data_IF_007206734512
#
_entry.id   IF_007206734512
#
_cell.length_a   1.000
_cell.length_b   1.000
_cell.length_c   1.000
_cell.angle_alpha   90.00
_cell.angle_beta   90.00
_cell.angle_gamma   90.00
#
_symmetry.space_group_name_H-M   'P 1'
#
loop_
_entity.id
_entity.type
_entity.pdbx_description
1 polymer ?
#
# COMPACT_ATOMS: atom_id res chain seq x y z
N UNK A 1 10.29 -11.28 1.48
CA UNK A 1 9.35 -12.39 1.39
C UNK A 1 8.35 -12.25 2.54
N UNK A 2 7.32 -11.18 1.86
CA UNK A 2 6.14 -11.27 2.73
C UNK A 2 5.46 -12.25 3.14
N UNK A 3 5.65 -13.48 4.21
CA UNK A 3 5.12 -14.41 5.06
C UNK A 3 3.92 -13.94 5.72
N UNK A 4 2.87 -13.70 5.13
CA UNK A 4 1.50 -13.17 5.80
C UNK A 4 0.40 -14.15 5.14
N UNK A 5 -0.49 -14.41 5.91
CA UNK A 5 -1.86 -14.75 5.32
C UNK A 5 -2.74 -13.44 5.18
N UNK A 6 -3.25 -13.95 3.75
CA UNK A 6 -4.59 -12.93 3.38
C UNK A 6 -5.09 -12.62 4.05
N UNK A 7 -5.91 -13.25 4.88
CA UNK A 7 -6.66 -12.56 5.93
C UNK A 7 -6.06 -11.70 7.02
N UNK A 8 -4.78 -11.73 7.30
CA UNK A 8 -3.80 -11.09 8.51
C UNK A 8 -3.84 -9.97 8.01
N UNK A 9 -3.06 -9.71 6.65
CA UNK A 9 -3.21 -8.59 5.46
C UNK A 9 -4.52 -7.30 5.78
N UNK A 10 -5.61 -8.13 5.59
CA UNK A 10 -6.73 -7.64 4.87
C UNK A 10 -7.55 -6.83 6.43
N UNK A 11 -7.11 -7.60 7.31
CA UNK A 11 -7.60 -7.01 8.35
C UNK A 11 -6.84 -5.76 9.05
N UNK A 12 -5.85 -5.72 8.96
CA UNK A 12 -4.64 -4.80 9.50
C UNK A 12 -4.57 -3.94 8.10
N UNK A 13 -4.31 -4.33 7.11
CA UNK A 13 -3.95 -3.09 6.01
C UNK A 13 -5.11 -2.51 4.83
N UNK A 14 -5.73 -4.47 4.31
CA UNK A 14 -6.51 -4.18 3.60
C UNK A 14 -7.81 -2.83 3.66
N UNK A 15 -7.86 -2.95 5.03
CA UNK A 15 -8.97 -2.00 5.48
C UNK A 15 -8.96 -0.30 4.82
N UNK A 16 -7.62 -0.24 4.34
CA UNK A 16 -7.49 1.10 3.99
C UNK A 16 -6.40 1.08 2.49
N UNK A 17 -6.51 0.07 2.24
CA UNK A 17 -6.08 -0.15 0.91
C UNK A 17 -7.12 -0.46 -0.02
N UNK A 18 -8.61 -1.16 0.20
CA UNK A 18 -10.22 -1.02 -0.16
C UNK A 18 -10.48 0.34 -0.37
N UNK A 19 -10.07 1.31 0.47
CA UNK A 19 -10.45 2.09 0.63
C UNK A 19 -9.54 3.54 -0.44
N UNK A 20 -8.34 3.34 -0.14
CA UNK A 20 -7.49 4.07 -1.05
C UNK A 20 -7.76 3.90 -2.54
N UNK A 21 -8.07 2.49 -2.91
CA UNK A 21 -8.66 2.32 -4.72
C UNK A 21 -8.69 3.43 -5.31
N UNK A 22 -10.21 3.53 -5.08
CA UNK A 22 -10.68 4.55 -5.82
C UNK A 22 -9.94 6.00 -5.59
N UNK A 23 -9.84 6.32 -4.87
CA UNK A 23 -9.52 8.00 -4.60
C UNK A 23 -8.07 7.67 -5.38
N UNK A 24 -7.18 6.72 -5.52
CA UNK A 24 -5.77 6.60 -6.32
C UNK A 24 -6.02 6.55 -7.62
N UNK A 25 -7.35 5.71 -7.68
CA UNK A 25 -7.41 5.43 -9.14
C UNK A 25 -8.11 6.95 -9.60
N UNK A 26 -8.93 7.72 -9.07
CA UNK A 26 -9.23 8.92 -9.48
C UNK A 26 -7.92 10.06 -9.51
N UNK A 27 -7.45 10.02 -9.09
CA UNK A 27 -5.23 10.93 -9.02
C UNK A 27 -4.94 10.38 -10.04
N UNK A 28 -4.87 9.16 -10.36
CA UNK A 28 -4.19 8.22 -11.39
C UNK A 28 -5.40 8.81 -13.18
N UNK A 29 -5.71 9.21 -12.94
CA UNK A 29 -7.08 9.57 -13.92
C UNK A 29 -7.55 8.47 -14.61
N UNK A 30 -7.87 7.10 -14.49
CA UNK A 30 -8.30 5.96 -14.60
C UNK A 30 -9.97 6.03 -15.42
N UNK A 31 -10.19 5.81 -16.52
CA UNK A 31 -11.65 5.57 -16.96
C UNK A 31 -11.92 4.16 -17.80
N UNK A 32 -13.08 4.08 -17.92
CA UNK A 32 -13.55 3.03 -18.37
C UNK A 32 -13.17 2.76 -19.87
N UNK A 33 -12.10 1.15 -20.06
CA UNK A 33 -12.21 1.22 -21.66
C UNK A 33 -10.67 1.05 -21.28
N UNK A 34 -10.11 1.91 -20.57
CA UNK A 34 -8.35 1.91 -20.82
C UNK A 34 -7.91 0.70 -20.11
N UNK A 35 -6.68 0.15 -20.78
CA UNK A 35 -5.79 -0.71 -20.35
C UNK A 35 -4.88 -0.48 -19.34
N UNK A 36 -4.92 -1.28 -18.21
CA UNK A 36 -4.60 -0.86 -16.88
C UNK A 36 -3.86 -1.64 -16.21
N UNK A 37 -2.64 -1.79 -16.10
CA UNK A 37 -1.89 -2.70 -15.49
C UNK A 37 -1.59 -2.02 -13.73
N UNK A 38 -1.95 -3.16 -12.83
CA UNK A 38 -1.56 -3.09 -11.38
C UNK A 38 -0.46 -3.75 -10.85
N UNK A 39 0.48 -2.83 -10.57
CA UNK A 39 1.86 -3.46 -10.25
C UNK A 39 2.15 -3.52 -8.93
N UNK A 40 2.05 -5.11 -8.36
CA UNK A 40 2.44 -4.99 -6.89
C UNK A 40 0.82 -5.41 -6.41
N UNK A 41 -0.11 -6.03 -7.22
CA UNK A 41 -0.84 -5.67 -6.98
C UNK A 41 -1.92 -6.58 -5.48
N UNK A 42 -1.36 -7.89 -4.86
CA UNK A 42 -1.18 -7.92 -3.48
C UNK A 42 -2.53 -8.89 -3.05
N UNK A 43 -3.67 -8.16 -2.73
CA UNK A 43 -5.32 -8.69 -2.65
C UNK A 43 -5.84 -8.80 -3.79
N UNK A 44 -5.63 -7.38 -4.45
CA UNK A 44 -6.14 -7.17 -5.25
C UNK A 44 -7.31 -5.79 -5.24
N UNK A 45 -6.83 -5.38 -4.21
CA UNK A 45 -7.66 -3.83 -3.75
C UNK A 45 -7.81 -2.77 -4.73
N UNK A 46 -7.15 -2.55 -5.39
CA UNK A 46 -6.94 -1.97 -6.58
C UNK A 46 -7.68 -2.72 -7.99
N UNK A 47 -6.65 -3.83 -7.95
CA UNK A 47 -7.18 -4.49 -9.85
C UNK A 47 -9.01 -4.51 -9.65
N UNK A 48 -9.33 -4.94 -8.30
CA UNK A 48 -11.08 -5.16 -8.03
C UNK A 48 -11.79 -3.71 -8.10
N UNK A 49 -11.14 -2.81 -7.94
CA UNK A 49 -11.47 -1.30 -7.78
C UNK A 49 -11.79 -0.74 -9.82
N UNK A 50 -10.49 -1.07 -10.32
CA UNK A 50 -9.78 -0.83 -12.06
C UNK A 50 -11.09 -1.44 -12.74
N UNK A 51 -11.72 -2.82 -12.44
CA UNK A 51 -12.31 -3.71 -12.89
C UNK A 51 -13.76 -3.20 -12.93
N UNK A 52 -14.23 -2.59 -11.49
CA UNK A 52 -15.28 -2.28 -11.08
C UNK A 52 -15.85 -0.82 -12.01
N UNK A 53 -14.50 -0.17 -12.74
CA UNK A 53 -14.62 1.11 -13.26
C UNK A 53 -14.75 0.92 -14.85
N UNK A 54 -14.93 -0.83 -15.19
CA UNK A 54 -15.04 -0.90 -16.32
C UNK A 54 -13.64 -0.68 -17.65
N UNK A 55 -12.46 -1.15 -16.45
CA UNK A 55 -10.92 -1.00 -17.16
C UNK A 55 -10.44 -2.47 -17.11
N UNK A 56 -9.88 -2.35 -18.66
CA UNK A 56 -9.25 -3.58 -18.98
C UNK A 56 -8.01 -4.16 -18.10
N UNK A 57 -7.85 -4.77 -17.22
CA UNK A 57 -6.85 -4.87 -16.14
C UNK A 57 -6.37 -6.14 -16.14
N UNK A 58 -4.92 -6.01 -16.06
CA UNK A 58 -4.17 -6.96 -15.66
C UNK A 58 -3.45 -6.59 -14.67
N UNK A 59 -2.66 -7.24 -14.18
CA UNK A 59 -2.19 -7.33 -12.70
C UNK A 59 -0.46 -8.24 -12.73
N UNK A 60 0.61 -8.30 -12.03
CA UNK A 60 1.77 -8.12 -11.90
C UNK A 60 1.72 -8.35 -10.33
N UNK A 61 2.30 -9.84 -9.71
CA UNK A 61 2.45 -10.05 -8.18
C UNK A 61 3.43 -10.61 -8.18
N UNK A 62 4.76 -10.78 -7.09
CA UNK A 62 5.44 -11.87 -7.24
C UNK A 62 5.17 -12.82 -6.04
N UNK A 63 4.25 -12.75 -5.26
CA UNK A 63 4.28 -13.78 -4.52
C UNK A 63 3.15 -15.27 -4.73
N UNK A 64 2.98 -16.55 -5.01
CA UNK A 64 2.31 -16.86 -5.92
C UNK A 64 1.10 -17.68 -4.80
N UNK A 65 1.02 -17.40 -3.79
CA UNK A 65 0.00 -17.25 -2.83
C UNK A 65 -1.00 -15.93 -3.33
N UNK A 66 -0.49 -15.13 -3.59
CA UNK A 66 -1.78 -13.76 -3.84
C UNK A 66 -1.77 -13.90 -5.13
N UNK A 67 -1.21 -14.32 -6.21
CA UNK A 67 -1.34 -14.79 -7.33
C UNK A 67 -2.71 -15.67 -7.59
N UNK A 68 -2.94 -16.70 -6.81
CA UNK A 68 -3.37 -17.49 -6.60
C UNK A 68 -5.13 -17.05 -6.34
N UNK A 69 -4.69 -16.21 -5.11
CA UNK A 69 -5.71 -15.37 -4.36
C UNK A 69 -6.91 -14.63 -5.48
N UNK A 70 -5.63 -13.95 -6.06
CA UNK A 70 -6.39 -12.62 -7.26
C UNK A 70 -6.78 -13.32 -8.40
N UNK A 71 -6.37 -14.62 -9.05
CA UNK A 71 -6.81 -15.63 -10.33
C UNK A 71 -8.20 -16.22 -9.97
N UNK A 72 -8.16 -16.78 -8.57
CA UNK A 72 -9.77 -16.82 -8.27
C UNK A 72 -10.79 -16.42 -7.53
N UNK A 73 -11.04 -14.97 -7.66
CA UNK A 73 -11.36 -13.47 -7.20
C UNK A 73 -11.92 -12.73 -8.27
N UNK A 74 -10.54 -12.63 -9.12
CA UNK A 74 -10.95 -11.78 -9.86
C UNK A 74 -10.57 -12.15 -11.75
N UNK A 75 -11.57 -12.81 -12.21
CA UNK A 75 -12.04 -13.82 -13.02
C UNK A 75 -11.59 -12.99 -14.66
N UNK A 76 -11.79 -11.83 -14.41
CA UNK A 76 -11.62 -10.91 -15.83
C UNK A 76 -10.13 -10.35 -15.91
N UNK A 77 -9.70 -10.39 -14.89
CA UNK A 77 -7.86 -9.55 -14.77
C UNK A 77 -7.22 -10.31 -15.45
N UNK A 78 -6.24 -10.62 -16.10
CA UNK A 78 -5.35 -10.98 -16.53
C UNK A 78 -3.62 -11.19 -15.76
N UNK A 79 -3.72 -12.31 -14.46
CA UNK A 79 -3.14 -12.07 -13.64
C UNK A 79 -1.66 -12.81 -14.15
N UNK A 80 -0.40 -12.38 -13.71
CA UNK A 80 0.65 -12.89 -14.17
C UNK A 80 1.60 -12.99 -12.70
N UNK A 81 2.62 -13.87 -12.49
CA UNK A 81 3.39 -13.83 -11.45
C UNK A 81 4.70 -13.00 -12.04
N UNK A 82 5.08 -11.94 -11.72
CA UNK A 82 5.71 -11.11 -11.72
C UNK A 82 6.09 -10.10 -10.90
N UNK A 83 7.99 -9.98 -10.95
CA UNK A 83 8.20 -8.70 -9.80
C UNK A 83 8.12 -7.35 -10.92
N UNK A 84 8.20 -6.41 -10.14
CA UNK A 84 8.10 -5.18 -10.88
C UNK A 84 9.06 -4.66 -12.12
N UNK A 85 9.98 -5.59 -11.81
CA UNK A 85 11.31 -4.72 -12.30
C UNK A 85 11.69 -5.90 -13.47
N UNK A 86 10.99 -6.97 -13.75
CA UNK A 86 10.59 -7.32 -15.40
C UNK A 86 9.02 -7.90 -15.36
N UNK A 87 8.39 -6.71 -16.02
CA UNK A 87 7.04 -7.30 -16.51
C UNK A 87 6.92 -7.86 -17.76
N UNK A 88 5.95 -8.93 -17.58
CA UNK A 88 5.83 -9.66 -18.66
C UNK A 88 5.22 -9.35 -20.04
N UNK A 89 5.05 -7.98 -20.22
CA UNK A 89 4.49 -7.57 -21.55
C UNK A 89 5.11 -6.65 -22.30
N UNK A 90 4.89 -6.90 -23.21
CA UNK A 90 5.56 -5.82 -24.41
C UNK A 90 5.38 -4.70 -23.95
N UNK A 91 6.56 -3.71 -24.96
CA UNK A 91 6.44 -2.23 -25.12
C UNK A 91 5.07 -1.62 -25.27
N UNK A 92 4.59 -0.43 -24.18
CA UNK A 92 3.74 0.26 -24.92
C UNK A 92 2.02 -0.56 -25.11
N UNK A 93 1.97 -1.75 -23.88
CA UNK A 93 0.64 -2.40 -24.20
C UNK A 93 -0.53 -1.91 -23.00
N UNK A 94 -0.37 -0.68 -22.13
CA UNK A 94 -1.19 -0.47 -21.20
C UNK A 94 -1.28 1.62 -21.50
N UNK A 95 -2.43 2.03 -21.25
CA UNK A 95 -2.83 3.18 -20.79
C UNK A 95 -2.40 3.39 -20.16
N UNK A 96 -2.51 2.76 -19.06
CA UNK A 96 -1.95 3.12 -17.60
C UNK A 96 -1.09 2.07 -16.52
N UNK A 97 0.09 2.34 -15.91
CA UNK A 97 0.12 1.49 -15.17
C UNK A 97 0.33 1.99 -13.89
N UNK A 98 -0.21 1.55 -12.61
CA UNK A 98 -0.22 2.31 -11.61
C UNK A 98 -0.21 0.93 -10.29
N UNK A 99 0.92 1.71 -8.96
CA UNK A 99 1.23 0.86 -8.45
C UNK A 99 0.84 1.32 -6.71
N UNK A 100 -0.01 0.58 -6.08
CA UNK A 100 -0.86 0.78 -4.85
C UNK A 100 0.27 0.49 -3.59
N UNK A 101 1.05 1.12 -3.06
CA UNK A 101 1.61 0.69 -1.80
C UNK A 101 2.47 -0.34 -1.97
N UNK A 102 3.22 -0.34 -3.10
CA UNK A 102 4.27 -1.27 -3.09
C UNK A 102 5.34 -0.94 -3.30
N UNK A 103 6.18 0.39 -4.11
CA UNK A 103 7.15 0.60 -4.49
C UNK A 103 8.17 0.46 -3.97
N UNK A 104 8.15 0.71 -2.33
CA UNK A 104 8.94 0.42 -1.07
C UNK A 104 9.29 -1.14 -0.83
N UNK A 105 8.73 -1.94 -1.12
CA UNK A 105 8.91 -3.67 -1.36
C UNK A 105 9.70 -3.83 -2.52
N UNK A 106 9.42 -3.16 -3.43
CA UNK A 106 10.77 -3.53 -4.86
C UNK A 106 11.86 -3.67 -4.47
N UNK A 107 12.54 -4.33 -4.89
CA UNK A 107 14.01 -4.87 -4.96
C UNK A 107 14.80 -3.80 -4.98
N UNK A 108 14.23 -3.08 -6.34
CA UNK A 108 15.12 -1.75 -7.31
C UNK A 108 13.68 -0.95 -7.86
N UNK A 109 13.14 -0.27 -6.67
CA UNK A 109 11.78 0.47 -7.24
C UNK A 109 12.60 1.76 -8.54
N UNK A 110 13.79 2.34 -8.52
CA UNK A 110 13.82 3.12 -9.88
C UNK A 110 13.79 1.62 -11.41
N UNK A 111 14.02 0.27 -11.61
CA UNK A 111 14.37 -0.14 -12.11
C UNK A 111 12.97 -1.09 -12.38
N UNK A 112 11.59 -0.49 -11.08
CA UNK A 112 10.41 -1.38 -11.42
C UNK A 112 9.90 -0.40 -11.97
N UNK A 113 9.72 1.29 -11.86
CA UNK A 113 9.30 2.64 -12.46
C UNK A 113 9.98 2.18 -13.85
N UNK A 114 10.83 2.25 -14.34
CA UNK A 114 10.92 1.88 -15.79
C UNK A 114 10.61 1.05 -16.42
N UNK A 115 10.43 0.10 -15.45
CA UNK A 115 9.54 -1.12 -16.47
C UNK A 115 8.14 -0.15 -16.56
N UNK A 116 7.35 -0.07 -15.57
CA UNK A 116 5.94 0.62 -15.76
C UNK A 116 6.31 1.26 -17.13
N UNK A 117 7.14 2.15 -17.03
CA UNK A 117 6.86 3.09 -18.04
C UNK A 117 7.55 2.18 -19.24
N UNK A 118 8.57 1.42 -19.77
CA UNK A 118 8.35 0.91 -20.64
C UNK A 118 7.20 0.03 -21.08
N UNK A 119 6.06 -0.38 -20.34
CA UNK A 119 5.08 -1.05 -20.81
C UNK A 119 3.51 -0.35 -21.08
N UNK A 120 3.70 1.26 -20.70
CA UNK A 120 2.64 1.77 -21.13
C UNK A 120 3.14 2.61 -22.10
N UNK A 121 2.13 2.73 -23.05
CA UNK A 121 2.20 3.78 -24.11
C UNK A 121 2.58 5.17 -24.39
N UNK A 122 3.68 5.77 -25.35
CA UNK A 122 3.54 7.35 -24.97
C UNK A 122 1.92 8.33 -24.83
N UNK A 123 2.09 8.73 -23.89
CA UNK A 123 0.95 9.64 -23.83
C UNK A 123 -0.14 9.39 -22.39
N UNK A 124 0.52 7.68 -21.94
CA UNK A 124 -0.14 7.20 -21.12
C UNK A 124 0.51 7.08 -19.50
N UNK A 125 -0.35 6.71 -18.72
CA UNK A 125 0.46 7.41 -17.05
C UNK A 125 0.84 6.23 -16.21
N UNK A 126 1.72 6.76 -15.78
CA UNK A 126 2.48 6.30 -14.41
C UNK A 126 2.16 6.49 -13.67
N UNK A 127 1.79 5.84 -12.32
CA UNK A 127 1.49 6.79 -10.65
C UNK A 127 1.90 5.61 -10.13
N UNK A 128 1.68 5.94 -9.13
CA UNK A 128 2.44 4.93 -7.57
C UNK A 128 1.94 6.00 -6.50
N UNK A 129 1.53 5.17 -5.50
CA UNK A 129 1.23 5.78 -3.89
C UNK A 129 2.07 4.84 -3.03
N UNK A 130 2.00 5.77 -1.81
CA UNK A 130 2.33 5.21 -0.66
C UNK A 130 2.01 5.81 0.40
N UNK A 131 1.84 5.31 1.97
CA UNK A 131 1.48 5.63 3.09
C UNK A 131 2.64 6.76 3.26
N UNK A 132 2.12 8.08 4.05
CA UNK A 132 3.01 8.80 4.55
C UNK A 132 3.33 9.10 6.03
N UNK A 133 4.32 8.49 5.80
CA UNK A 133 5.33 8.13 7.33
C UNK A 133 4.75 8.08 8.74
N UNK A 134 4.60 8.74 9.49
CA UNK A 134 3.55 9.30 10.64
C UNK A 134 2.21 9.40 10.79
N UNK A 135 2.20 10.26 9.67
CA UNK A 135 0.66 11.07 9.20
C UNK A 135 -0.14 9.86 8.83
N UNK A 136 0.05 8.32 8.57
CA UNK A 136 -0.90 7.57 8.46
C UNK A 136 -1.20 6.90 10.27
N UNK A 137 -1.92 7.63 10.30
CA UNK A 137 -2.57 7.51 11.99
C UNK A 137 -2.07 6.36 12.34
N UNK A 138 -2.85 4.86 11.85
CA UNK A 138 -2.63 4.02 12.66
C UNK A 138 -1.08 3.67 12.82
N UNK A 139 -0.73 4.01 11.92
CA UNK A 139 1.02 3.33 11.63
C UNK A 139 1.94 4.41 12.57
N UNK A 140 1.69 5.21 12.32
CA UNK A 140 2.05 6.34 13.41
C UNK A 140 1.71 6.13 14.41
N UNK A 141 0.73 5.64 15.14
CA UNK A 141 0.77 5.43 17.22
C UNK A 141 1.03 4.12 16.94
N UNK A 142 1.40 3.21 15.85
CA UNK A 142 2.61 1.81 16.74
C UNK A 142 3.94 2.13 16.37
N UNK A 143 4.55 3.09 15.54
CA UNK A 143 5.73 3.75 15.49
C UNK A 143 5.87 4.50 16.56
N UNK A 144 5.28 5.22 17.01
CA UNK A 144 5.50 5.99 18.35
C UNK A 144 5.44 5.22 19.55
N UNK A 145 4.35 4.46 19.59
CA UNK A 145 4.44 3.55 21.07
C UNK A 145 5.93 2.82 21.08
N UNK A 146 5.90 2.20 19.56
CA UNK A 146 8.02 1.32 19.73
C UNK A 146 8.85 2.56 20.41
N UNK A 147 8.71 3.75 19.97
CA UNK A 147 9.68 4.46 19.94
C UNK A 147 9.95 4.87 21.95
N UNK A 148 8.51 5.01 22.37
CA UNK A 148 8.06 5.28 23.66
C UNK A 148 8.74 4.67 24.45
N UNK A 149 8.68 3.30 23.92
CA UNK A 149 8.87 2.16 24.97
C UNK A 149 10.41 1.59 24.76
N UNK A 150 11.31 1.76 23.37
CA UNK A 150 12.39 1.43 23.08
C UNK A 150 12.99 3.19 22.06
N UNK A 151 13.27 4.15 23.06
CA UNK A 151 14.25 5.06 21.90
C UNK A 151 15.01 4.61 20.76
N UNK A 152 15.56 3.49 20.57
CA UNK A 152 16.54 2.68 20.22
C UNK A 152 16.08 2.67 18.84
N UNK A 153 14.64 2.40 18.58
CA UNK A 153 13.52 2.22 17.14
C UNK A 153 14.00 2.97 16.27
N UNK A 154 14.24 2.87 15.10
CA UNK A 154 14.27 3.67 13.59
C UNK A 154 13.30 4.62 13.51
N UNK A 155 13.37 5.56 13.37
CA UNK A 155 12.06 6.58 12.75
C UNK A 155 11.33 5.56 11.60
N UNK A 156 10.26 6.05 10.77
CA UNK A 156 9.90 5.52 9.70
C UNK A 156 10.59 5.70 8.59
N UNK A 157 11.43 7.17 8.12
CA UNK A 157 12.10 7.17 7.46
C UNK A 157 13.55 6.29 7.24
N UNK A 158 13.97 6.14 8.30
CA UNK A 158 15.15 4.94 8.71
C UNK A 158 14.49 3.69 8.55
N UNK A 159 13.59 3.71 8.56
CA UNK A 159 12.82 2.04 8.03
C UNK A 159 12.91 1.58 6.53
N UNK A 160 12.18 2.29 5.35
CA UNK A 160 11.73 2.69 4.53
C UNK A 160 12.12 4.26 3.55
N UNK A 161 12.58 3.99 2.43
CA UNK A 161 12.52 4.75 1.20
C UNK A 161 11.05 4.67 1.12
N UNK A 162 10.92 5.93 -0.16
CA UNK A 162 9.61 6.13 -0.47
C UNK A 162 8.46 6.48 0.03
N UNK A 163 8.35 6.85 1.67
CA UNK A 163 7.16 7.31 2.40
C UNK A 163 7.20 9.21 2.74
N UNK A 164 7.90 9.67 1.43
CA UNK A 164 7.36 11.00 1.42
C UNK A 164 7.50 11.69 0.39
N UNK A 165 6.70 12.75 0.31
CA UNK A 165 6.63 13.53 -1.29
C UNK A 165 7.46 13.32 -2.27
N UNK A 166 8.73 13.70 -1.30
CA UNK A 166 9.42 14.32 -2.22
C UNK A 166 10.65 13.22 -2.64
N UNK A 167 10.68 11.66 -1.81
CA UNK A 167 11.22 10.51 -2.66
C UNK A 167 10.36 9.83 -3.46
N UNK A 168 8.85 10.39 -3.38
CA UNK A 168 8.22 9.20 -4.68
C UNK A 168 8.53 10.38 -5.99
N UNK A 169 8.27 11.98 -5.36
CA UNK A 169 8.41 12.54 -7.04
C UNK A 169 10.15 12.69 -7.37
N UNK A 170 11.20 12.29 -6.79
CA UNK A 170 12.16 11.79 -7.03
C UNK A 170 12.40 10.53 -7.45
N UNK A 171 11.94 9.49 -7.11
CA UNK A 171 11.34 8.17 -8.01
C UNK A 171 10.55 8.74 -9.41
N UNK A 172 9.69 9.47 -9.50
CA UNK A 172 8.89 9.41 -10.47
C UNK A 172 9.34 10.41 -11.31
N UNK A 173 10.25 11.34 -11.22
CA UNK A 173 10.95 12.25 -11.67
C UNK A 173 10.45 13.31 -12.67
N UNK A 174 11.39 13.55 -13.87
CA UNK A 174 10.15 15.44 -14.07
C UNK A 174 9.18 15.19 -14.74
N UNK A 175 8.02 15.84 -14.48
CA UNK A 175 6.73 16.30 -15.05
C UNK A 175 5.60 15.58 -14.02
N UNK A 176 6.69 15.03 -12.72
CA UNK A 176 5.29 14.20 -11.36
C UNK A 176 4.74 15.53 -11.03
N UNK A 177 3.50 15.17 -10.99
CA UNK A 177 2.50 15.52 -10.55
C UNK A 177 2.10 14.77 -9.29
N UNK A 178 1.87 15.31 -7.78
CA UNK A 178 2.01 15.07 -6.49
C UNK A 178 0.47 15.62 -5.95
N UNK A 179 -0.16 14.63 -4.84
CA UNK A 179 -1.31 14.66 -4.47
C UNK A 179 -1.16 13.80 -3.07
N UNK A 180 -1.64 14.42 -1.45
CA UNK A 180 -2.49 13.46 -0.61
C UNK A 180 -3.53 13.36 -0.31
N UNK A 181 -3.47 11.75 -0.49
CA UNK A 181 -4.94 11.28 -0.51
C UNK A 181 -5.04 11.03 1.19
N UNK A 182 -6.30 11.19 1.31
CA UNK A 182 -6.71 10.73 2.78
C UNK A 182 -7.80 9.57 2.82
N UNK A 183 -8.20 8.75 3.49
CA UNK A 183 -9.09 7.37 3.60
C UNK A 183 -9.46 7.54 5.01
N UNK A 184 -9.59 6.83 5.53
CA UNK A 184 -10.69 6.76 7.24
C UNK A 184 -11.06 5.62 7.16
N UNK A 185 -10.69 4.88 8.40
CA UNK A 185 -11.25 3.70 9.35
C UNK A 185 -11.59 3.64 10.38
N UNK A 186 -13.15 3.23 10.19
CA UNK A 186 -13.74 3.40 11.65
C UNK A 186 -13.36 1.93 12.36
N UNK A 187 -13.13 2.14 13.98
CA UNK A 187 -12.87 1.15 14.59
C UNK A 187 -13.86 1.01 15.77
N UNK A 188 -14.64 -0.13 15.88
CA UNK A 188 -15.71 -0.35 16.84
C UNK A 188 -15.30 0.16 18.35
N UNK A 189 -14.35 -0.55 18.45
CA UNK A 189 -13.14 -0.11 19.67
C UNK A 189 -12.26 -0.37 19.59
N UNK A 190 -11.47 0.01 20.85
CA UNK A 190 -9.71 0.11 20.42
C UNK A 190 -9.19 -1.60 20.30
N UNK A 191 -9.91 -2.25 21.18
CA UNK A 191 -9.47 -4.37 21.17
C UNK A 191 -9.89 -4.47 19.45
N UNK A 192 -10.35 -3.29 18.90
CA UNK A 192 -10.54 -4.09 17.32
C UNK A 192 -9.19 -3.93 16.60
N UNK A 193 -8.64 -2.59 17.05
CA UNK A 193 -7.47 -1.74 16.40
C UNK A 193 -6.34 -2.61 17.10
N UNK A 194 -5.97 -2.70 18.56
CA UNK A 194 -5.16 -3.50 18.59
C UNK A 194 -4.72 -5.34 18.50
N UNK A 195 -6.55 -6.16 18.38
CA UNK A 195 -6.39 -7.23 17.43
C UNK A 195 -5.54 -7.26 16.11
N UNK A 196 -5.75 -6.08 15.49
CA UNK A 196 -5.16 -6.20 13.77
C UNK A 196 -3.32 -5.87 14.03
N UNK A 197 -3.10 -5.38 15.00
CA UNK A 197 -1.86 -5.05 15.36
C UNK A 197 -0.68 -6.42 15.87
N UNK A 198 -1.70 -6.80 16.64
CA UNK A 198 -1.15 -8.21 17.00
C UNK A 198 -0.83 -9.47 16.21
N UNK A 199 -2.05 -9.45 15.45
CA UNK A 199 -2.24 -10.47 14.16
C UNK A 199 -1.54 -10.15 13.08
N UNK A 200 -1.43 -9.11 12.78
CA UNK A 200 -0.60 -8.32 11.95
C UNK A 200 0.48 -8.16 10.70
N UNK A 201 0.49 -8.15 9.95
CA UNK A 201 1.19 -8.15 8.89
C UNK A 201 2.59 -7.23 9.19
N UNK A 202 3.90 -7.66 8.17
CA UNK A 202 4.96 -6.82 8.04
C UNK A 202 5.67 -6.61 9.39
N UNK A 203 6.69 -5.02 9.54
CA UNK A 203 7.29 -5.34 10.72
C UNK A 203 6.62 -4.31 11.88
N UNK A 204 5.48 -4.31 11.77
CA UNK A 204 4.37 -4.06 13.29
C UNK A 204 3.97 -5.30 13.87
N UNK A 205 3.33 -6.34 12.70
CA UNK A 205 3.19 -7.64 13.73
C UNK A 205 4.57 -8.39 14.04
N UNK A 206 5.53 -8.55 13.66
CA UNK A 206 6.97 -9.14 14.00
C UNK A 206 7.35 -8.32 14.75
N UNK A 207 7.58 -7.20 15.22
CA UNK A 207 7.67 -6.68 16.78
C UNK A 207 6.48 -6.85 18.03
N UNK A 208 4.64 -6.40 17.47
CA UNK A 208 4.29 -7.33 18.38
C UNK A 208 4.23 -8.89 18.78
N UNK A 209 4.67 -9.28 18.42
CA UNK A 209 4.63 -11.06 18.62
C UNK A 209 6.43 -11.04 19.11
N UNK A 210 7.47 -10.36 18.97
CA UNK A 210 8.04 -10.50 19.96
C UNK A 210 8.25 -9.93 21.61
N UNK A 211 7.48 -9.55 21.47
CA UNK A 211 6.67 -8.74 22.99
C UNK A 211 6.12 -10.01 23.77
N UNK A 212 6.98 -10.35 24.96
CA UNK A 212 6.35 -10.83 26.04
C UNK A 212 4.83 -10.59 26.84
N UNK A 213 4.30 -10.95 27.81
CA UNK A 213 3.27 -10.22 28.27
C UNK A 213 3.32 -8.98 29.04
N UNK A 214 4.18 -8.47 29.48
CA UNK A 214 4.53 -7.47 30.60
C UNK A 214 4.58 -5.79 29.07
N UNK A 215 5.71 -6.44 28.45
CA UNK A 215 5.81 -5.53 27.36
C UNK A 215 4.56 -5.30 26.28
N UNK A 216 3.38 -6.30 26.25
CA UNK A 216 2.65 -6.12 25.51
C UNK A 216 1.30 -5.65 25.89
N UNK A 217 1.44 -6.00 27.66
CA UNK A 217 0.33 -5.45 28.58
C UNK A 217 1.05 -3.63 27.42
N UNK A 218 2.46 -3.38 28.49
CA UNK A 218 2.80 -1.66 28.34
C UNK A 218 2.74 -1.14 27.15
N UNK A 219 2.64 -2.33 25.89
CA UNK A 219 2.41 -1.43 24.70
C UNK A 219 1.25 -0.58 24.17
N UNK A 220 0.45 -2.13 24.83
CA UNK A 220 -1.65 -1.62 24.87
C UNK A 220 -1.80 -1.07 24.83
N UNK A 221 -1.36 -0.50 26.33
CA UNK A 221 -1.51 1.01 26.95
C UNK A 221 -1.04 2.22 26.36
N UNK A 222 0.13 1.84 25.66
CA UNK A 222 1.00 3.00 25.70
C UNK A 222 0.29 3.66 23.82
N UNK A 223 -0.27 2.08 23.14
CA UNK A 223 -0.96 2.29 21.63
C UNK A 223 -2.47 3.17 22.12
N UNK A 224 -2.90 2.78 23.14
CA UNK A 224 -4.47 3.45 23.76
C UNK A 224 -4.45 4.79 24.04
N UNK A 225 -3.26 5.31 24.20
CA UNK A 225 -2.96 6.75 24.27
C UNK A 225 -2.34 7.17 23.25
N UNK A 226 -1.80 7.00 22.15
CA UNK A 226 -1.73 7.36 21.08
C UNK A 226 -2.69 7.23 20.58
N UNK A 227 -3.77 6.73 20.31
CA UNK A 227 -5.00 6.98 19.81
C UNK A 227 -5.84 7.87 20.56
N UNK A 228 -5.34 8.54 21.73
CA UNK A 228 -6.52 9.62 21.99
C UNK A 228 -7.49 8.76 22.92
N UNK A 229 -7.16 7.13 23.60
CA UNK A 229 -7.91 7.00 24.71
C UNK A 229 -9.55 6.72 24.22
N UNK A 230 -9.83 6.19 23.33
CA UNK A 230 -10.98 6.34 22.86
C UNK A 230 -12.24 5.39 23.83
N UNK A 231 -13.13 6.09 24.26
CA UNK A 231 -14.12 5.32 25.02
C UNK A 231 -14.89 4.28 24.11
N UNK A 232 -15.01 4.82 22.91
CA UNK A 232 -15.96 3.85 22.11
C UNK A 232 -15.49 4.01 20.74
N UNK A 233 -16.60 4.13 19.75
CA UNK A 233 -16.08 3.94 18.33
C UNK A 233 -15.43 4.93 18.00
N UNK A 234 -14.04 4.98 16.84
CA UNK A 234 -13.07 6.03 16.32
C UNK A 234 -12.87 5.84 15.34
N UNK A 235 -12.46 6.71 14.58
CA UNK A 235 -11.88 6.61 13.46
C UNK A 235 -10.68 7.77 13.64
N UNK A 236 -9.98 6.36 12.08
CA UNK A 236 -8.34 6.81 11.81
C UNK A 236 -8.29 7.25 10.72
N UNK A 237 -7.46 8.46 10.32
CA UNK A 237 -6.99 8.48 9.16
C UNK A 237 -5.72 8.29 8.43
N UNK A 238 -5.86 7.34 7.32
CA UNK A 238 -5.18 7.01 6.64
C UNK A 238 -4.33 8.12 5.42
N UNK A 239 -3.17 8.34 5.29
CA UNK A 239 -2.72 9.57 4.67
C UNK A 239 -1.90 8.97 3.55
N UNK A 240 -1.68 9.21 2.05
CA UNK A 240 -1.10 8.42 1.61
C UNK A 240 -0.13 9.64 0.20
N UNK A 241 0.78 10.11 0.07
CA UNK A 241 1.44 10.45 -1.25
C UNK A 241 1.16 9.50 -2.48
N UNK A 242 0.54 10.48 -3.57
CA UNK A 242 0.53 9.91 -4.71
C UNK A 242 0.93 10.91 -5.68
N UNK A 243 1.78 10.21 -7.13
CA UNK A 243 2.54 10.77 -7.44
C UNK A 243 2.65 10.31 -9.04
N UNK A 244 2.00 10.67 -9.69
CA UNK A 244 2.03 10.37 -11.03
C UNK A 244 2.62 11.28 -12.64
N UNK A 245 2.73 10.72 -13.17
CA UNK A 245 3.47 11.34 -14.69
C UNK A 245 2.64 10.76 -15.92
N UNK A 246 3.36 11.34 -17.26
CA UNK A 246 2.74 11.37 -18.38
C UNK A 246 3.77 10.47 -18.91
N UNK A 247 3.83 9.04 -19.63
CA UNK A 247 5.02 8.84 -20.46
C UNK A 247 4.85 9.83 -21.84
N UNK A 248 6.52 10.36 -21.97
CA UNK A 248 6.92 11.05 -22.76
C UNK A 248 6.82 10.23 -24.39
#
# INVERSE_FOLDING_TARGET
MFDVSEAAYDKFMGRYSVRLAPVFADFAGIDAGQRVLDVGAGTGALAAELARRDAVVAAAEPAPTFVAALRARLLSVDVRQAAAEDLPWPDASFDAAVAQLVVTFMSDAPAGVAEMRRVVRPGGVVAVCMWDGDSMEMLGAVNRTQRTLDPSQPTPEQRTLYRSRETLEGLIGEGAQTELLEVESEYVRFEELWSTVIDGAGPAGVWAKSLDDEQRAAAREEMYRQVGSPSGAFTLVGRAWAVRTTRA
#
